data_IF_055445303930
#
_entry.id   IF_055445303930
#
_cell.length_a   1.000
_cell.length_b   1.000
_cell.length_c   1.000
_cell.angle_alpha   90.00
_cell.angle_beta   90.00
_cell.angle_gamma   90.00
#
_symmetry.space_group_name_H-M   'P 1'
#
loop_
_entity.id
_entity.type
_entity.pdbx_description
1 polymer ?
#
# COMPACT_ATOMS: atom_id res chain seq x y z
N UNK A 1 22.29 8.62 -11.02
CA UNK A 1 22.39 7.22 -10.21
C UNK A 1 21.66 6.39 -11.73
N UNK A 2 22.16 5.37 -12.78
CA UNK A 2 20.89 4.23 -13.32
C UNK A 2 19.80 3.89 -12.69
N UNK A 3 19.10 3.44 -13.05
CA UNK A 3 17.65 2.36 -12.54
C UNK A 3 18.91 1.18 -11.89
N UNK A 4 19.37 0.54 -11.93
CA UNK A 4 19.46 -0.55 -11.90
C UNK A 4 20.17 -0.42 -10.21
N UNK A 5 20.92 0.85 -10.23
CA UNK A 5 21.75 1.28 -9.08
C UNK A 5 20.50 1.48 -8.03
N UNK A 6 20.08 2.73 -8.23
CA UNK A 6 18.79 2.48 -6.96
C UNK A 6 17.94 1.34 -7.09
N UNK A 7 17.63 0.77 -7.75
CA UNK A 7 17.16 -0.32 -7.30
C UNK A 7 17.90 -1.70 -6.37
N UNK A 8 19.16 -1.76 -6.76
CA UNK A 8 20.12 -2.61 -5.92
C UNK A 8 20.27 -1.88 -4.14
N UNK A 9 20.12 -0.71 -4.14
CA UNK A 9 20.10 0.14 -2.74
C UNK A 9 18.38 -0.42 -2.01
N UNK A 10 17.12 -0.47 -2.71
CA UNK A 10 15.86 -0.57 -2.26
C UNK A 10 16.23 -1.80 -2.08
N UNK A 11 16.61 -3.46 -2.74
CA UNK A 11 16.55 -4.65 -2.94
C UNK A 11 17.61 -5.15 -1.91
N UNK A 12 18.33 -4.12 -1.00
CA UNK A 12 19.18 -5.07 0.20
C UNK A 12 17.91 -5.43 1.25
N UNK A 13 16.62 -4.49 1.39
CA UNK A 13 15.26 -4.74 1.81
C UNK A 13 14.31 -5.44 1.05
N UNK A 14 14.01 -4.98 0.04
CA UNK A 14 12.98 -5.55 -0.81
C UNK A 14 13.28 -6.17 -2.11
N UNK A 15 13.58 -7.30 -1.91
CA UNK A 15 14.35 -8.15 -2.63
C UNK A 15 13.42 -8.17 -4.22
N UNK A 16 12.35 -8.40 -4.51
CA UNK A 16 11.09 -8.37 -5.12
C UNK A 16 11.01 -6.54 -6.00
N UNK A 17 11.72 -5.86 -5.41
CA UNK A 17 11.31 -4.48 -5.44
C UNK A 17 11.45 -3.85 -7.17
N UNK A 18 10.34 -3.41 -7.44
CA UNK A 18 10.78 -2.54 -8.73
C UNK A 18 9.94 -1.14 -9.03
N UNK A 19 10.23 -0.48 -10.17
CA UNK A 19 10.15 1.18 -10.06
C UNK A 19 7.94 0.84 -9.70
N UNK A 20 8.16 1.77 -9.38
CA UNK A 20 6.35 1.86 -9.04
C UNK A 20 5.83 2.25 -10.39
N UNK A 21 6.24 2.77 -11.71
CA UNK A 21 5.90 3.04 -12.77
C UNK A 21 5.70 1.72 -13.80
N UNK A 22 7.02 0.96 -13.84
CA UNK A 22 7.11 -0.40 -14.47
C UNK A 22 5.97 -1.29 -13.97
N UNK A 23 5.88 -1.10 -12.19
CA UNK A 23 4.35 -2.32 -11.57
C UNK A 23 3.16 -1.67 -11.81
N UNK A 24 2.73 -0.38 -12.29
CA UNK A 24 1.79 -0.19 -12.90
C UNK A 24 1.15 -0.31 -14.43
N UNK A 25 2.35 -0.11 -14.95
CA UNK A 25 2.52 -0.60 -16.67
C UNK A 25 2.11 -1.89 -16.45
N UNK A 26 2.92 -2.76 -15.62
CA UNK A 26 2.71 -4.77 -15.50
C UNK A 26 1.34 -5.29 -15.03
N UNK A 27 0.98 -4.35 -14.57
CA UNK A 27 -0.81 -4.39 -13.91
C UNK A 27 -1.59 -4.24 -15.28
N UNK A 28 -1.36 -2.94 -15.54
CA UNK A 28 -2.32 -2.73 -16.50
C UNK A 28 -2.37 -3.35 -17.94
N UNK A 29 -1.00 -3.77 -18.19
CA UNK A 29 -0.90 -4.98 -19.12
C UNK A 29 -1.41 -6.20 -19.19
N UNK A 30 -1.32 -6.73 -17.60
CA UNK A 30 -2.29 -7.36 -16.87
C UNK A 30 -3.84 -7.54 -17.37
N UNK A 31 -4.39 -6.36 -17.36
CA UNK A 31 -5.70 -6.13 -17.15
C UNK A 31 -6.22 -6.29 -18.78
N UNK A 32 -5.86 -5.61 -19.03
CA UNK A 32 -6.40 -5.62 -20.77
C UNK A 32 -5.66 -6.91 -21.53
N UNK A 33 -4.64 -7.71 -21.29
CA UNK A 33 -4.18 -9.25 -22.05
C UNK A 33 -4.93 -10.59 -21.62
N UNK A 34 -5.37 -10.11 -20.59
CA UNK A 34 -6.12 -11.51 -19.37
C UNK A 34 -6.89 -10.90 -18.99
N UNK A 35 -7.89 -9.50 -18.54
CA UNK A 35 -9.33 -9.76 -18.46
C UNK A 35 -9.96 -8.88 -19.30
N UNK A 36 -9.76 -8.55 -20.55
CA UNK A 36 -10.01 -8.01 -21.32
C UNK A 36 -10.97 -6.52 -21.54
N UNK A 37 -9.83 -5.96 -20.49
CA UNK A 37 -10.79 -4.04 -19.81
C UNK A 37 -9.28 -3.57 -20.08
N UNK A 38 -10.17 -2.47 -20.52
CA UNK A 38 -9.35 -1.32 -20.64
C UNK A 38 -9.49 -0.26 -19.20
N UNK A 39 -8.01 0.49 -18.89
CA UNK A 39 -8.03 1.26 -17.60
C UNK A 39 -9.61 1.95 -17.92
N UNK A 40 -10.19 2.83 -18.27
CA UNK A 40 -11.75 3.57 -18.58
C UNK A 40 -12.42 2.78 -17.79
N UNK A 41 -12.47 1.61 -17.99
CA UNK A 41 -13.31 0.26 -17.43
C UNK A 41 -13.03 -0.16 -15.48
N UNK A 42 -12.72 0.61 -15.06
CA UNK A 42 -11.90 0.08 -13.91
C UNK A 42 -12.06 1.34 -12.78
N UNK A 43 -12.55 0.82 -12.00
CA UNK A 43 -13.02 1.64 -10.56
C UNK A 43 -11.42 1.78 -9.95
N UNK A 44 -11.29 2.66 -9.86
CA UNK A 44 -9.82 2.33 -8.46
C UNK A 44 -10.12 3.14 -7.27
N UNK A 45 -9.15 2.35 -6.32
CA UNK A 45 -9.15 2.90 -4.72
C UNK A 45 -7.79 2.64 -4.12
N UNK A 46 -7.57 3.91 -3.70
CA UNK A 46 -6.50 3.64 -3.07
C UNK A 46 -6.61 3.52 -1.64
N UNK A 47 -5.88 2.67 -0.74
CA UNK A 47 -5.65 2.33 0.39
C UNK A 47 -3.90 3.03 0.87
N UNK A 48 -3.82 4.40 0.69
CA UNK A 48 -2.31 4.48 0.94
C UNK A 48 -2.27 5.52 1.91
N UNK A 49 -1.06 5.90 2.37
CA UNK A 49 -0.78 7.01 3.33
C UNK A 49 -1.23 8.46 2.77
N UNK A 50 -1.41 9.16 3.80
CA UNK A 50 -1.73 10.30 3.74
C UNK A 50 -0.75 11.48 3.41
N UNK A 51 0.95 10.87 3.89
CA UNK A 51 2.10 11.08 3.47
C UNK A 51 1.80 11.82 2.12
N UNK A 52 2.63 13.17 2.01
CA UNK A 52 2.20 14.07 0.58
C UNK A 52 3.82 13.36 -0.70
N UNK A 53 4.50 12.29 -0.07
CA UNK A 53 5.74 11.52 -0.96
C UNK A 53 4.97 10.69 -1.85
N UNK A 54 3.71 9.79 -1.32
CA UNK A 54 2.87 9.06 -1.52
C UNK A 54 2.29 9.48 -3.21
N UNK A 55 2.68 10.42 -3.47
CA UNK A 55 2.49 11.20 -4.99
C UNK A 55 3.24 10.43 -5.74
N UNK A 56 3.42 8.99 -6.25
CA UNK A 56 4.47 8.65 -6.64
C UNK A 56 4.06 8.35 -8.27
N UNK A 57 5.48 8.31 -8.88
CA UNK A 57 5.33 8.25 -10.69
C UNK A 57 3.94 6.91 -11.58
N UNK A 58 3.11 7.44 -11.13
CA UNK A 58 2.16 6.92 -12.55
C UNK A 58 2.32 7.18 -13.64
N UNK A 59 1.89 5.56 -14.30
CA UNK A 59 2.71 6.15 -15.83
C UNK A 59 1.37 6.68 -16.81
N UNK A 60 1.39 7.26 -17.13
CA UNK A 60 -0.02 8.04 -18.05
C UNK A 60 -1.22 7.49 -18.59
N UNK A 61 -1.05 5.90 -18.50
CA UNK A 61 -2.61 4.60 -18.90
C UNK A 61 -2.98 5.00 -17.68
N UNK A 62 -2.49 5.06 -16.40
CA UNK A 62 -2.95 5.21 -14.96
C UNK A 62 -4.47 5.95 -15.32
N UNK A 63 -3.52 7.01 -15.69
CA UNK A 63 -4.85 8.41 -15.66
C UNK A 63 -5.84 8.18 -15.79
N UNK A 64 -6.38 7.20 -16.72
CA UNK A 64 -7.93 6.69 -17.21
C UNK A 64 -8.62 5.92 -16.12
N UNK A 65 -7.72 5.83 -15.25
CA UNK A 65 -8.90 4.78 -14.57
C UNK A 65 -9.73 5.43 -13.49
N UNK A 66 -10.85 5.13 -13.78
CA UNK A 66 -11.53 6.08 -13.06
C UNK A 66 -11.75 6.19 -11.07
N UNK A 67 -11.75 6.94 -10.45
CA UNK A 67 -11.42 7.53 -9.60
C UNK A 67 -9.92 8.28 -9.62
N UNK A 68 -9.02 7.98 -8.34
CA UNK A 68 -9.35 7.36 -7.31
C UNK A 68 -10.28 7.75 -5.83
N UNK A 69 -11.10 6.30 -5.92
CA UNK A 69 -11.29 6.84 -4.33
C UNK A 69 -10.41 6.24 -3.29
N UNK A 70 -10.28 7.25 -2.58
CA UNK A 70 -9.50 7.42 -0.70
C UNK A 70 -9.83 6.83 0.05
N UNK A 71 -9.11 5.04 0.04
CA UNK A 71 -9.96 4.63 1.42
C UNK A 71 -8.54 4.53 2.52
N UNK A 72 -7.60 4.57 2.39
CA UNK A 72 -6.37 4.88 3.12
C UNK A 72 -6.72 6.19 4.22
N UNK A 73 -5.43 5.91 5.01
CA UNK A 73 -5.22 7.18 5.91
C UNK A 73 -3.53 6.74 6.71
N UNK A 74 -3.58 7.29 7.72
CA UNK A 74 -2.15 7.37 8.45
C UNK A 74 -1.62 5.95 8.34
N UNK A 75 -0.34 5.86 7.59
CA UNK A 75 0.08 4.32 7.15
C UNK A 75 -0.66 3.35 5.95
N UNK A 76 -1.39 4.20 5.38
CA UNK A 76 -2.18 3.22 4.60
C UNK A 76 -3.49 1.91 5.05
N UNK A 77 -4.40 2.48 6.29
CA UNK A 77 -5.02 1.70 6.79
C UNK A 77 -6.21 2.33 6.33
N UNK A 78 -6.89 0.92 5.78
CA UNK A 78 -8.50 1.49 5.03
C UNK A 78 -9.50 1.93 5.96
N UNK A 79 -8.87 2.87 6.72
CA UNK A 79 -10.18 3.93 7.31
C UNK A 79 -11.24 4.21 7.48
N UNK A 80 -11.66 4.63 5.71
CA UNK A 80 -13.48 4.51 4.86
C UNK A 80 -13.72 3.27 5.61
N UNK A 81 -13.67 2.33 6.01
CA UNK A 81 -14.34 1.21 7.26
C UNK A 81 -15.35 0.48 5.69
N UNK A 82 -16.07 0.00 6.23
CA UNK A 82 -17.39 -0.86 5.16
C UNK A 82 -18.31 0.23 4.90
N UNK A 83 -18.66 1.36 5.12
CA UNK A 83 -19.38 2.47 4.46
C UNK A 83 -18.20 3.22 3.08
N UNK A 84 -17.10 3.14 3.39
CA UNK A 84 -16.21 3.61 2.81
C UNK A 84 -16.40 2.61 1.21
N UNK A 85 -16.14 1.46 1.70
CA UNK A 85 -15.93 0.37 0.85
C UNK A 85 -17.64 0.49 -0.53
N UNK A 86 -18.40 0.21 0.13
CA UNK A 86 -19.82 0.38 0.15
C UNK A 86 -20.16 1.22 -0.97
N UNK A 87 -19.75 2.69 -0.99
CA UNK A 87 -19.34 3.84 -2.06
C UNK A 87 -18.79 3.67 -2.72
N UNK A 88 -17.75 3.15 -2.55
CA UNK A 88 -16.73 2.82 -3.70
C UNK A 88 -16.87 2.15 -4.66
N UNK A 89 -17.98 0.50 -4.38
CA UNK A 89 -18.25 -0.58 -5.12
C UNK A 89 -19.24 0.00 -5.69
N UNK A 90 -20.42 1.06 -5.07
CA UNK A 90 -21.34 1.85 -5.98
C UNK A 90 -21.17 2.59 -7.26
N UNK A 91 -20.00 2.92 -7.34
CA UNK A 91 -19.44 3.77 -8.78
C UNK A 91 -18.92 3.10 -9.94
N UNK A 92 -18.70 1.39 -9.55
CA UNK A 92 -18.32 0.49 -10.81
C UNK A 92 -18.86 0.81 -11.89
N UNK A 93 -18.46 0.52 -12.80
CA UNK A 93 -19.26 0.28 -14.32
C UNK A 93 -19.50 -0.95 -14.42
N UNK A 94 -21.27 -1.34 -15.06
CA UNK A 94 -21.70 -2.53 -15.08
C UNK A 94 -20.54 -3.80 -15.13
N UNK A 95 -20.15 -3.29 -16.69
CA UNK A 95 -19.34 -4.86 -17.46
C UNK A 95 -17.40 -4.71 -17.04
N UNK A 96 -17.30 -3.81 -15.93
CA UNK A 96 -16.01 -3.33 -15.62
C UNK A 96 -15.60 -3.90 -14.45
N UNK A 97 -14.64 -3.48 -13.91
CA UNK A 97 -13.91 -4.21 -12.12
C UNK A 97 -13.55 -2.80 -11.46
N UNK A 98 -13.91 -3.78 -10.39
CA UNK A 98 -12.77 -2.94 -9.18
C UNK A 98 -11.58 -2.94 -8.73
N UNK A 99 -10.62 -2.10 -8.72
CA UNK A 99 -9.18 -2.42 -8.59
C UNK A 99 -8.75 -1.65 -7.04
N UNK A 100 -8.35 -2.63 -5.95
CA UNK A 100 -7.90 -1.65 -4.49
C UNK A 100 -6.26 -1.60 -4.75
N UNK A 101 -6.01 -0.82 -4.57
CA UNK A 101 -4.30 -0.38 -4.51
C UNK A 101 -4.34 -0.51 -3.46
N UNK A 102 -2.94 -1.02 -2.26
CA UNK A 102 -3.27 -0.48 -0.94
C UNK A 102 -1.67 -1.35 -0.33
N UNK A 103 -1.43 -0.48 0.62
CA UNK A 103 -0.32 -0.70 1.34
C UNK A 103 0.25 0.33 2.54
N UNK A 104 1.04 -0.27 2.97
CA UNK A 104 1.99 0.93 4.04
C UNK A 104 3.31 1.31 3.41
N UNK A 105 3.85 2.21 3.80
CA UNK A 105 4.78 3.45 3.15
C UNK A 105 5.96 2.94 3.97
N UNK A 106 7.11 3.08 3.55
CA UNK A 106 8.27 3.60 3.93
C UNK A 106 9.65 3.96 3.03
N UNK A 107 10.03 5.06 3.97
CA UNK A 107 11.46 5.76 3.31
C UNK A 107 12.55 4.94 3.07
N UNK A 108 13.26 5.11 1.97
CA UNK A 108 14.94 4.02 2.33
C UNK A 108 15.26 5.26 1.58
N UNK A 109 16.76 6.23 1.92
CA UNK A 109 17.27 7.23 1.15
C UNK A 109 18.50 6.92 0.27
N UNK A 110 18.86 7.47 -0.73
CA UNK A 110 19.77 7.31 -1.25
C UNK A 110 20.96 6.16 -0.85
N UNK A 111 21.78 6.28 0.21
CA UNK A 111 22.42 5.92 1.02
C UNK A 111 21.90 5.06 1.46
N UNK A 112 21.00 4.58 1.55
CA UNK A 112 20.02 3.11 2.19
C UNK A 112 19.99 2.93 3.44
N UNK A 113 19.47 4.64 4.26
CA UNK A 113 18.87 4.65 5.13
C UNK A 113 17.45 4.64 5.50
N UNK A 114 17.22 3.48 6.81
CA UNK A 114 15.85 3.21 6.22
C UNK A 114 14.53 3.34 6.88
N UNK A 115 13.47 4.31 6.88
CA UNK A 115 12.75 4.95 7.45
C UNK A 115 12.69 6.49 7.35
N UNK A 116 13.48 7.01 6.61
CA UNK A 116 13.75 8.54 6.16
C UNK A 116 13.63 8.41 4.40
N UNK A 117 13.65 9.82 4.53
CA UNK A 117 14.30 10.40 3.13
C UNK A 117 14.60 11.77 3.27
N UNK A 118 15.37 12.56 2.24
CA UNK A 118 15.66 13.85 2.22
C UNK A 118 14.72 14.27 1.03
N UNK A 119 13.09 15.07 1.99
CA UNK A 119 12.53 15.97 1.12
C UNK A 119 12.82 17.07 0.42
N UNK A 120 12.14 17.53 -0.50
CA UNK A 120 12.45 18.84 -1.17
C UNK A 120 12.24 19.78 -0.43
N UNK A 121 13.21 20.86 -0.11
CA UNK A 121 13.12 21.79 0.62
C UNK A 121 14.32 21.61 1.78
N UNK A 122 14.04 20.25 2.26
CA UNK A 122 14.26 20.59 3.65
C UNK A 122 16.34 19.90 3.84
N UNK A 123 16.44 20.40 4.43
CA UNK A 123 18.05 20.07 5.27
C UNK A 123 18.34 19.45 5.43
N UNK A 124 17.64 18.50 6.36
CA UNK A 124 17.26 17.24 7.17
C UNK A 124 16.84 16.25 6.50
N UNK A 125 17.27 15.15 6.60
CA UNK A 125 16.22 14.08 6.22
C UNK A 125 14.55 14.25 7.37
N UNK A 126 13.59 13.16 7.44
CA UNK A 126 12.74 13.40 7.43
C UNK A 126 11.76 11.90 7.46
N UNK A 127 10.78 11.49 8.88
CA UNK A 127 10.60 10.26 8.83
C UNK A 127 9.61 10.27 7.34
N UNK A 128 9.60 8.47 7.25
CA UNK A 128 8.20 7.72 6.18
C UNK A 128 8.95 6.80 6.38
N UNK A 129 7.43 6.17 6.95
CA UNK A 129 6.40 6.43 7.15
C UNK A 129 6.39 7.32 8.51
N UNK A 130 5.68 8.12 9.04
CA UNK A 130 5.93 9.07 9.73
C UNK A 130 5.21 8.67 11.19
N UNK A 131 4.14 7.81 10.56
CA UNK A 131 3.19 7.32 11.74
C UNK A 131 3.55 6.08 11.87
N UNK A 132 4.57 5.36 11.33
CA UNK A 132 5.15 3.87 11.69
C UNK A 132 5.99 4.09 12.59
N UNK A 133 6.75 5.12 11.98
CA UNK A 133 7.91 5.54 12.87
C UNK A 133 7.52 5.97 14.45
N UNK A 134 6.10 6.96 14.40
CA UNK A 134 6.15 7.58 15.89
C UNK A 134 5.56 6.34 16.60
N UNK A 135 4.42 5.58 16.25
CA UNK A 135 3.76 4.04 16.75
C UNK A 135 5.30 3.13 17.28
N UNK A 136 6.27 3.08 16.80
CA UNK A 136 7.42 2.05 17.09
C UNK A 136 7.94 2.75 18.20
N UNK A 137 8.22 4.04 18.22
CA UNK A 137 9.34 5.04 19.22
C UNK A 137 8.11 4.57 20.66
N UNK A 138 6.59 5.12 20.63
CA UNK A 138 5.80 4.60 21.46
C UNK A 138 5.62 2.97 21.90
N UNK A 139 6.35 2.09 21.00
CA UNK A 139 6.33 0.54 21.40
C UNK A 139 7.58 0.79 22.08
N UNK A 140 8.84 0.94 21.84
CA UNK A 140 9.80 0.82 22.25
C UNK A 140 9.87 1.17 23.94
N UNK A 141 9.48 2.60 23.85
CA UNK A 141 9.32 3.07 24.84
C UNK A 141 8.03 2.62 26.26
N UNK A 142 7.40 1.62 25.89
CA UNK A 142 5.89 1.41 26.86
C UNK A 142 5.61 2.05 26.65
N UNK A 143 4.84 3.05 25.74
CA UNK A 143 3.98 3.97 26.11
C UNK A 143 2.14 4.19 24.99
N UNK A 144 2.33 2.46 24.90
CA UNK A 144 0.96 2.49 24.25
C UNK A 144 0.01 1.77 25.21
N UNK A 145 -1.18 2.74 25.29
CA UNK A 145 -1.61 1.78 26.56
C UNK A 145 -2.51 0.84 25.48
N UNK A 146 -3.05 -0.55 26.26
CA UNK A 146 -3.82 -1.13 25.42
C UNK A 146 -5.26 -0.57 25.31
N UNK A 147 -5.64 -0.76 24.47
CA UNK A 147 -7.68 -0.29 23.49
C UNK A 147 -7.56 0.82 23.61
N UNK A 148 -6.66 1.93 23.83
CA UNK A 148 -6.88 3.70 23.85
C UNK A 148 -7.14 3.92 22.67
N UNK A 149 -7.98 4.32 22.25
CA UNK A 149 -8.56 4.87 21.01
C UNK A 149 -9.19 6.59 21.24
N UNK A 150 -8.80 6.88 21.02
CA UNK A 150 -9.41 8.43 21.13
C UNK A 150 -10.09 9.19 19.99
N UNK A 151 -11.01 9.79 19.84
CA UNK A 151 -11.71 10.72 18.89
C UNK A 151 -10.67 11.42 17.83
N UNK A 152 -10.13 11.95 18.89
CA UNK A 152 -8.74 12.77 18.36
C UNK A 152 -8.07 12.09 17.31
N UNK A 153 -7.50 10.99 17.84
CA UNK A 153 -6.64 10.54 17.36
C UNK A 153 -6.43 9.07 16.72
N UNK A 154 -7.65 8.81 16.70
CA UNK A 154 -7.95 7.78 16.41
C UNK A 154 -7.05 6.02 15.16
N UNK A 155 -6.77 7.64 14.27
CA UNK A 155 -6.12 6.59 13.29
C UNK A 155 -4.60 6.09 13.77
N UNK A 156 -4.11 7.01 14.22
CA UNK A 156 -2.56 7.37 14.57
C UNK A 156 -2.70 5.78 16.05
N UNK A 157 -3.68 6.31 16.65
CA UNK A 157 -3.88 4.94 18.03
C UNK A 157 -4.52 3.52 17.73
N UNK A 158 -4.89 3.57 16.46
CA UNK A 158 -5.35 1.85 15.62
C UNK A 158 -3.86 1.90 14.99
N UNK A 159 -2.86 2.18 14.57
CA UNK A 159 -1.95 1.96 14.07
C UNK A 159 -0.53 1.39 15.67
N UNK A 160 -0.80 2.32 16.25
CA UNK A 160 -0.31 1.54 17.88
C UNK A 160 -0.94 0.72 17.94
N UNK A 161 -2.24 0.44 18.02
CA UNK A 161 -2.83 -0.48 18.49
C UNK A 161 -2.42 -1.73 17.61
N UNK A 162 -2.07 -2.03 16.37
CA UNK A 162 -1.85 -3.07 15.52
C UNK A 162 -0.19 -3.17 15.88
N UNK A 163 0.98 -2.49 15.82
CA UNK A 163 1.75 -2.89 16.29
C UNK A 163 2.12 -3.26 18.04
N UNK A 164 0.87 -2.89 19.08
CA UNK A 164 1.35 -3.88 19.88
C UNK A 164 0.96 -4.65 20.36
N UNK A 165 0.15 -5.44 19.61
CA UNK A 165 -0.34 -6.80 19.35
C UNK A 165 0.91 -7.59 18.99
N UNK A 166 1.83 -7.47 18.24
CA UNK A 166 2.50 -7.94 17.78
C UNK A 166 3.84 -7.10 18.38
N UNK A 167 4.24 -6.62 19.36
CA UNK A 167 5.00 -6.57 20.21
C UNK A 167 6.44 -7.30 19.89
N UNK A 168 6.63 -8.18 20.69
CA UNK A 168 7.64 -9.43 20.70
C UNK A 168 8.20 -9.37 19.25
N UNK A 169 7.51 -9.93 18.39
CA UNK A 169 7.80 -10.12 16.86
C UNK A 169 8.71 -8.66 16.31
N UNK A 170 8.06 -7.38 16.79
CA UNK A 170 8.78 -6.59 16.29
C UNK A 170 10.24 -5.99 17.19
N UNK A 171 10.08 -6.01 18.10
CA UNK A 171 11.17 -5.63 19.35
C UNK A 171 12.28 -6.82 19.19
N UNK A 172 11.76 -7.84 18.72
CA UNK A 172 12.99 -8.96 18.62
C UNK A 172 13.64 -9.15 17.01
N UNK A 173 13.12 -8.09 15.88
CA UNK A 173 13.00 -7.83 14.98
C UNK A 173 15.07 -6.99 14.22
N UNK A 174 15.69 -7.69 13.16
CA UNK A 174 17.17 -7.53 13.39
C UNK A 174 17.19 -5.71 12.51
N UNK A 175 15.42 -5.70 12.38
CA UNK A 175 15.03 -4.26 11.77
C UNK A 175 13.87 -3.81 11.87
N UNK A 176 13.85 -3.28 13.45
CA UNK A 176 12.08 -3.43 13.63
C UNK A 176 11.44 -2.36 13.34
N UNK A 177 12.19 -1.19 12.47
CA UNK A 177 11.09 -0.41 11.64
C UNK A 177 10.52 -1.30 10.12
N UNK A 178 11.44 -2.00 9.93
CA UNK A 178 11.11 -2.49 8.60
C UNK A 178 10.09 -3.90 9.21
N UNK A 179 10.20 -4.51 10.10
CA UNK A 179 9.19 -5.71 11.31
C UNK A 179 8.06 -5.03 11.42
N UNK A 180 7.90 -3.63 11.52
CA UNK A 180 6.68 -2.87 11.98
C UNK A 180 6.04 -2.78 10.48
N UNK A 181 6.66 -2.45 9.90
CA UNK A 181 6.42 -2.20 8.03
C UNK A 181 5.38 -3.16 7.87
N UNK A 182 6.02 -4.19 7.68
CA UNK A 182 5.58 -5.71 7.37
C UNK A 182 4.26 -5.83 8.23
N UNK A 183 4.34 -6.02 9.78
CA UNK A 183 3.00 -5.75 10.33
C UNK A 183 1.66 -5.06 10.23
N UNK A 184 2.29 -3.65 9.93
CA UNK A 184 1.03 -3.33 9.26
C UNK A 184 0.93 -3.45 7.74
N UNK A 185 1.57 -4.06 6.80
CA UNK A 185 0.75 -4.60 5.74
C UNK A 185 0.23 -5.68 6.04
N UNK A 186 0.00 -6.26 6.88
CA UNK A 186 -0.31 -7.64 7.45
C UNK A 186 -2.18 -7.46 7.66
N UNK A 187 -1.79 -6.69 8.61
CA UNK A 187 -3.28 -5.80 9.36
C UNK A 187 -3.86 -4.96 8.02
N UNK A 188 -3.21 -4.20 7.06
CA UNK A 188 -4.23 -3.67 6.26
C UNK A 188 -4.56 -4.58 5.44
N UNK A 189 -3.94 -5.71 4.68
CA UNK A 189 -4.36 -6.69 4.00
C UNK A 189 -5.68 -7.70 4.36
N UNK A 190 -5.52 -8.03 5.97
CA UNK A 190 -6.60 -8.81 6.91
C UNK A 190 -7.88 -7.25 6.48
N UNK A 191 -7.54 -6.33 6.55
CA UNK A 191 -8.90 -5.57 6.93
C UNK A 191 -9.39 -5.16 5.02
N UNK A 192 -8.50 -5.17 4.00
CA UNK A 192 -9.48 -4.82 2.70
C UNK A 192 -10.33 -6.31 2.70
N UNK A 193 -9.33 -7.59 2.83
CA UNK A 193 -9.96 -8.66 2.65
C UNK A 193 -11.63 -8.99 3.71
N UNK A 194 -11.60 -8.47 4.82
CA UNK A 194 -12.79 -8.79 5.63
C UNK A 194 -13.77 -7.22 4.98
N UNK A 195 -13.53 -6.51 4.50
CA UNK A 195 -14.22 -5.14 3.77
C UNK A 195 -14.53 -5.68 2.16
N UNK A 196 -13.99 -6.78 1.74
CA UNK A 196 -13.84 -6.96 -0.13
C UNK A 196 -15.17 -8.48 0.34
N UNK A 197 -15.13 -9.20 1.58
CA UNK A 197 -15.95 -10.19 1.97
C UNK A 197 -17.66 -9.68 2.00
N UNK A 198 -17.92 -8.86 2.89
CA UNK A 198 -18.71 -7.90 3.42
C UNK A 198 -19.36 -6.79 2.77
N UNK A 199 -18.13 -6.73 1.13
CA UNK A 199 -19.57 -5.72 0.43
C UNK A 199 -19.99 -6.57 -1.01
N UNK A 200 -21.14 -5.94 -1.68
CA UNK A 200 -21.51 -6.73 -2.56
C UNK A 200 -20.96 -5.83 -3.97
N UNK A 201 -20.54 -6.39 -4.98
CA UNK A 201 -19.83 -5.58 -6.67
C UNK A 201 -21.11 -5.67 -7.46
N UNK A 202 -21.44 -5.09 -8.15
CA UNK A 202 -22.02 -4.96 -9.00
C UNK A 202 -21.00 -5.02 -10.62
N UNK A 203 -19.90 -5.42 -11.00
CA UNK A 203 -19.26 -5.31 -12.23
C UNK A 203 -18.74 -6.83 -12.06
N UNK A 204 -17.92 -6.88 -13.17
CA UNK A 204 -16.98 -8.46 -13.14
C UNK A 204 -16.24 -9.20 -12.57
N UNK A 205 -15.01 -8.55 -11.89
CA UNK A 205 -13.98 -8.64 -11.06
C UNK A 205 -14.11 -7.84 -9.97
N UNK A 206 -13.16 -8.34 -8.43
CA UNK A 206 -12.76 -7.31 -7.71
C UNK A 206 -10.93 -7.93 -8.46
N UNK A 207 -10.46 -6.60 -8.17
CA UNK A 207 -8.29 -6.70 -8.49
C UNK A 207 -8.21 -6.27 -6.87
N UNK A 208 -7.44 -7.06 -6.34
CA UNK A 208 -6.53 -6.76 -4.98
C UNK A 208 -5.01 -6.74 -5.50
N UNK A 209 -4.33 -5.51 -5.15
CA UNK A 209 -3.24 -5.18 -4.93
C UNK A 209 -2.15 -4.99 -3.90
N UNK A 210 -2.04 -5.80 -3.04
CA UNK A 210 -1.27 -5.34 -1.43
C UNK A 210 0.50 -4.79 -2.29
N UNK A 211 0.71 -4.43 -1.61
CA UNK A 211 2.02 -4.19 -1.65
C UNK A 211 2.99 -3.10 -1.03
N UNK A 212 4.23 -2.95 -0.27
CA UNK A 212 4.73 -1.90 0.29
C UNK A 212 5.44 -0.81 -0.93
N UNK A 213 4.62 0.25 -0.70
CA UNK A 213 5.21 1.14 -1.05
C UNK A 213 6.69 1.92 -0.51
N UNK A 214 7.87 1.88 -1.41
CA UNK A 214 9.04 2.45 -1.15
C UNK A 214 9.05 3.90 -1.67
N UNK A 215 9.28 4.59 -0.90
CA UNK A 215 9.80 6.23 -1.23
C UNK A 215 10.91 6.39 -0.83
N UNK A 216 11.58 7.22 -1.97
CA UNK A 216 12.94 7.50 -1.89
C UNK A 216 13.44 8.87 -1.83
N UNK A 217 14.84 9.22 -1.90
CA UNK A 217 14.92 10.82 -2.27
C UNK A 217 14.04 11.24 -3.53
N UNK A 218 14.40 12.44 -3.78
CA UNK A 218 13.36 12.98 -4.56
C UNK A 218 14.32 12.71 -5.88
N UNK A 219 15.13 12.56 -6.42
CA UNK A 219 16.31 11.95 -7.51
C UNK A 219 16.30 10.74 -7.19
N UNK A 220 16.00 9.32 -6.27
CA UNK A 220 16.02 8.18 -6.62
C UNK A 220 14.29 7.82 -7.44
N UNK A 221 13.67 8.56 -6.92
CA UNK A 221 11.96 8.15 -7.87
C UNK A 221 11.56 7.27 -6.33
N UNK A 222 10.50 6.34 -7.01
CA UNK A 222 9.50 5.51 -5.83
C UNK A 222 9.63 4.08 -6.76
N UNK A 223 9.51 3.04 -5.59
CA UNK A 223 9.53 1.56 -5.46
C UNK A 223 8.77 0.79 -5.17
N UNK A 224 7.85 -0.37 -5.66
CA UNK A 224 6.84 -0.85 -4.62
C UNK A 224 7.16 -2.27 -4.66
N UNK A 225 7.45 -3.06 -3.29
CA UNK A 225 7.06 -4.81 -3.58
C UNK A 225 5.82 -5.27 -3.35
N UNK A 226 5.47 -5.65 -4.10
CA UNK A 226 4.08 -6.22 -4.70
C UNK A 226 4.56 -7.73 -3.75
N UNK A 227 3.42 -7.60 -2.85
CA UNK A 227 2.89 -8.76 -1.46
C UNK A 227 1.70 -9.84 -1.82
N UNK A 228 0.49 -9.08 -2.90
CA UNK A 228 -0.54 -9.82 -3.76
C UNK A 228 -0.85 -9.29 -4.95
N UNK A 229 -1.15 -9.54 -5.54
CA UNK A 229 -1.90 -9.31 -6.58
C UNK A 229 -3.36 -10.92 -7.05
N UNK A 230 -4.34 -10.43 -6.59
CA UNK A 230 -5.29 -11.60 -6.87
C UNK A 230 -6.56 -11.02 -8.01
N UNK A 231 -7.06 -11.65 -8.34
CA UNK A 231 -8.23 -12.14 -9.17
C UNK A 231 -9.44 -11.84 -8.51
N UNK A 232 -10.67 -11.70 -8.52
CA UNK A 232 -11.90 -12.68 -7.62
C UNK A 232 -12.92 -12.15 -9.07
N UNK A 233 -13.01 -12.91 -9.32
CA UNK A 233 -14.24 -13.30 -10.48
C UNK A 233 -15.22 -13.43 -9.96
N UNK A 234 -16.49 -12.17 -10.07
CA UNK A 234 -17.52 -12.48 -9.48
C UNK A 234 -18.75 -13.36 -9.97
N UNK A 235 -18.72 -13.88 -11.29
CA UNK A 235 -19.39 -14.92 -11.97
C UNK A 235 -19.38 -15.87 -10.97
N UNK A 236 -18.23 -16.33 -11.15
CA UNK A 236 -17.52 -17.88 -10.96
C UNK A 236 -16.84 -18.02 -9.43
N UNK A 237 -17.25 -16.98 -9.01
CA UNK A 237 -16.84 -17.05 -7.26
C UNK A 237 -15.11 -17.35 -7.39
N UNK A 238 -14.38 -17.37 -8.31
CA UNK A 238 -12.97 -18.03 -8.19
C UNK A 238 -11.91 -17.33 -7.19
N UNK A 239 -11.22 -17.17 -6.96
CA UNK A 239 -10.14 -16.41 -6.07
C UNK A 239 -8.85 -16.78 -6.52
N UNK A 240 -7.98 -16.03 -7.60
CA UNK A 240 -6.58 -16.52 -7.89
C UNK A 240 -5.97 -15.85 -7.99
N UNK A 241 -4.72 -16.11 -7.17
CA UNK A 241 -3.46 -15.30 -7.33
C UNK A 241 -2.82 -15.37 -8.56
N UNK A 242 -2.65 -13.88 -8.86
CA UNK A 242 -1.64 -13.94 -9.97
C UNK A 242 -0.08 -13.23 -9.88
N UNK A 243 0.33 -13.31 -8.58
CA UNK A 243 1.58 -12.28 -8.37
C UNK A 243 2.58 -12.82 -8.96
N UNK A 244 2.81 -14.15 -9.44
CA UNK A 244 3.85 -14.65 -10.32
C UNK A 244 3.91 -13.75 -11.65
N UNK A 245 3.22 -13.40 -12.16
CA UNK A 245 3.27 -12.46 -13.09
C UNK A 245 4.11 -10.97 -13.05
N UNK A 246 4.13 -10.54 -11.71
CA UNK A 246 5.06 -9.55 -11.68
C UNK A 246 6.72 -10.33 -11.27
N UNK A 247 7.14 -11.46 -10.95
CA UNK A 247 8.39 -12.53 -10.79
C UNK A 247 8.87 -12.38 -12.40
N UNK A 248 8.11 -12.64 -13.46
CA UNK A 248 8.47 -12.75 -14.93
C UNK A 248 9.17 -11.86 -15.53
#
# INVERSE_FOLDING_TARGET
MKKREKLAIIRNYYPNAVTTIDSVNKLIDFLEEHLDLEPGQIMLADSICSDDVNAIQYPSRAHEFLGPFKMGGLDGFPFTGLTGMGAFASHVPDEGAVFIYYGPHIGITKDGVIGEIKRIGQAKNSGCCGAAKGALNKLVNNQIVEGNVTEMDFQMNTIEQILLRQKDRILSAAVPLYEATEVIYEAIDQRIHELVEKTNYHCKYVILFGTILINSDSDMGSYTSAKRFDIIDLATKEKKSVLDYYDN
#
